data_IF_117486662324
#
_entry.id   IF_117486662324
#
_cell.length_a   1.000
_cell.length_b   1.000
_cell.length_c   1.000
_cell.angle_alpha   90.00
_cell.angle_beta   90.00
_cell.angle_gamma   90.00
#
_symmetry.space_group_name_H-M   'P 1'
#
loop_
_entity.id
_entity.type
_entity.pdbx_description
1 polymer ?
#
# COMPACT_ATOMS: atom_id res chain seq x y z
N UNK A 1 -6.22 44.55 22.43
CA UNK A 1 -6.61 45.75 21.15
C UNK A 1 -6.82 44.95 19.89
N UNK A 2 -7.73 45.06 19.49
CA UNK A 2 -8.40 44.04 17.66
C UNK A 2 -7.71 44.40 16.94
N UNK A 3 -6.76 43.72 16.19
CA UNK A 3 -6.32 43.71 15.13
C UNK A 3 -6.92 43.97 13.88
N UNK A 4 -6.86 44.74 13.02
CA UNK A 4 -7.31 45.10 11.49
C UNK A 4 -6.94 44.29 10.97
N UNK A 5 -7.76 44.06 9.52
CA UNK A 5 -7.23 43.38 8.56
C UNK A 5 -6.39 44.35 7.34
N UNK A 6 -5.34 44.33 6.96
CA UNK A 6 -4.87 44.90 6.06
C UNK A 6 -4.68 44.45 4.67
N UNK A 7 -5.33 44.74 3.44
CA UNK A 7 -5.26 44.39 2.14
C UNK A 7 -4.05 44.92 1.63
N UNK A 8 -2.92 43.96 1.62
CA UNK A 8 -1.80 44.16 0.90
C UNK A 8 -1.38 43.48 -0.22
N UNK A 9 -1.26 44.00 -1.37
CA UNK A 9 -0.85 43.34 -2.41
C UNK A 9 0.82 43.10 -2.95
N UNK A 10 1.60 42.25 -2.59
CA UNK A 10 2.53 42.19 -3.18
C UNK A 10 2.86 42.29 -4.18
N UNK A 11 3.48 43.52 -4.55
CA UNK A 11 4.06 43.21 -6.63
C UNK A 11 5.11 42.32 -6.71
N UNK A 12 6.08 41.89 -5.80
CA UNK A 12 7.49 41.00 -6.10
C UNK A 12 7.27 39.89 -5.10
N UNK A 13 7.07 38.39 -5.23
CA UNK A 13 7.82 37.79 -3.99
C UNK A 13 9.62 37.31 -3.95
N UNK A 14 10.36 37.94 -3.26
CA UNK A 14 11.51 37.71 -3.35
C UNK A 14 11.86 36.43 -2.11
N UNK A 15 12.41 35.46 -2.45
CA UNK A 15 12.23 34.03 -1.61
C UNK A 15 12.05 32.76 -2.47
N UNK A 16 12.27 31.63 -1.38
CA UNK A 16 12.55 30.68 -2.22
C UNK A 16 10.92 29.98 -1.40
N UNK A 17 10.47 28.97 -2.45
CA UNK A 17 8.88 28.03 -1.47
C UNK A 17 9.57 27.58 -0.44
N UNK A 18 10.85 27.11 -0.20
CA UNK A 18 11.10 26.16 0.81
C UNK A 18 11.54 27.35 2.28
N UNK A 19 11.77 28.30 1.99
CA UNK A 19 11.61 29.34 3.24
C UNK A 19 10.50 29.50 3.83
N UNK A 20 9.40 28.96 3.43
CA UNK A 20 7.79 29.20 3.61
C UNK A 20 7.68 27.54 4.18
N UNK A 21 8.56 26.75 4.31
CA UNK A 21 8.24 25.80 4.92
C UNK A 21 9.52 25.68 6.14
N UNK A 22 8.85 25.61 7.45
CA UNK A 22 9.40 25.67 8.60
C UNK A 22 11.16 24.61 8.62
N UNK A 23 12.02 25.24 9.21
CA UNK A 23 12.83 24.51 9.25
C UNK A 23 12.65 22.88 10.05
N UNK A 24 11.88 22.96 10.95
CA UNK A 24 11.96 21.71 11.87
C UNK A 24 10.57 20.83 11.16
N UNK A 25 9.83 21.33 10.60
CA UNK A 25 9.07 20.86 9.62
C UNK A 25 9.28 19.08 9.32
N UNK A 26 8.35 18.13 9.69
CA UNK A 26 8.99 16.87 9.50
C UNK A 26 8.69 16.54 8.07
N UNK A 27 7.77 17.38 7.30
CA UNK A 27 7.76 17.07 5.64
C UNK A 27 9.54 16.78 4.94
N UNK A 28 10.24 18.18 5.50
CA UNK A 28 12.03 18.28 5.23
C UNK A 28 12.59 16.87 5.11
N UNK A 29 12.53 16.19 5.86
CA UNK A 29 13.42 14.87 5.73
C UNK A 29 12.73 13.76 4.84
N UNK A 30 11.36 14.17 4.98
CA UNK A 30 10.39 13.01 3.89
C UNK A 30 11.36 13.56 2.61
N UNK A 31 10.98 14.65 2.24
CA UNK A 31 11.44 15.22 1.15
C UNK A 31 12.50 14.83 0.66
N UNK A 32 13.83 14.92 1.31
CA UNK A 32 15.16 14.75 1.09
C UNK A 32 15.08 12.96 0.74
N UNK A 33 14.69 12.28 1.82
CA UNK A 33 14.64 10.79 1.45
C UNK A 33 13.91 10.46 0.21
N UNK A 34 12.62 10.53 -0.26
CA UNK A 34 11.83 10.84 -1.90
C UNK A 34 12.62 11.18 -2.17
N UNK A 35 13.59 12.29 -2.30
CA UNK A 35 14.69 12.59 -3.32
C UNK A 35 15.69 12.20 -3.64
N UNK A 36 16.75 11.04 -2.44
CA UNK A 36 17.58 10.16 -2.78
C UNK A 36 17.25 8.96 -3.46
N UNK A 37 15.86 8.68 -2.92
CA UNK A 37 15.37 7.59 -4.08
C UNK A 37 15.29 7.76 -5.28
N UNK A 38 14.18 8.74 -5.39
CA UNK A 38 13.83 9.08 -7.19
C UNK A 38 14.77 9.41 -7.78
N UNK A 39 16.29 9.50 -7.70
CA UNK A 39 16.93 10.16 -8.06
C UNK A 39 17.97 9.04 -8.69
N UNK A 40 18.22 7.87 -7.65
CA UNK A 40 18.45 6.46 -8.08
C UNK A 40 17.42 5.68 -8.89
N UNK A 41 16.26 6.12 -9.18
CA UNK A 41 15.63 5.40 -10.13
C UNK A 41 15.06 6.31 -11.41
N UNK A 42 16.68 6.93 -12.15
CA UNK A 42 16.53 7.51 -13.19
C UNK A 42 16.48 6.72 -14.60
N UNK A 43 17.48 5.74 -14.36
CA UNK A 43 17.58 4.96 -15.63
C UNK A 43 15.85 3.48 -15.86
N UNK A 44 15.09 3.91 -14.53
CA UNK A 44 13.87 3.40 -14.80
C UNK A 44 12.69 3.97 -15.39
N UNK A 45 12.78 5.07 -15.19
CA UNK A 45 12.56 6.46 -15.76
C UNK A 45 12.52 6.51 -17.37
N UNK A 46 13.95 6.39 -17.74
CA UNK A 46 13.92 7.03 -19.10
C UNK A 46 14.24 5.55 -19.74
N UNK A 47 14.43 4.66 -19.10
CA UNK A 47 13.12 3.52 -20.20
C UNK A 47 11.67 3.58 -20.44
N UNK A 48 11.09 4.61 -19.74
CA UNK A 48 9.12 4.81 -19.67
C UNK A 48 9.06 5.46 -20.84
N UNK A 49 9.91 6.65 -21.33
CA UNK A 49 9.60 7.92 -22.45
C UNK A 49 10.27 7.67 -23.85
N UNK A 50 9.53 7.92 -24.54
CA UNK A 50 10.54 7.93 -26.28
C UNK A 50 11.26 8.96 -26.15
N UNK A 51 12.18 9.23 -26.87
CA UNK A 51 12.91 10.12 -26.94
C UNK A 51 12.93 11.37 -27.64
N UNK A 52 11.86 11.72 -28.47
CA UNK A 52 11.17 12.81 -28.91
C UNK A 52 9.77 12.69 -28.60
N UNK A 53 9.07 14.13 -28.46
CA UNK A 53 7.68 14.23 -28.38
C UNK A 53 7.71 15.80 -27.93
N UNK A 54 6.65 15.63 -27.05
CA UNK A 54 5.82 16.53 -25.77
C UNK A 54 6.79 16.09 -24.70
N UNK A 55 7.39 16.88 -23.90
CA UNK A 55 7.59 16.96 -22.40
C UNK A 55 6.60 16.30 -21.92
N UNK A 56 6.97 15.45 -21.15
CA UNK A 56 5.59 15.09 -20.48
C UNK A 56 5.80 15.55 -18.18
N UNK A 57 4.79 15.30 -17.37
CA UNK A 57 5.27 15.66 -16.39
C UNK A 57 5.99 14.69 -15.78
N UNK A 58 7.16 15.14 -15.23
CA UNK A 58 8.16 14.14 -14.66
C UNK A 58 7.69 12.92 -13.67
N UNK A 59 8.01 12.03 -14.15
CA UNK A 59 7.79 10.35 -13.19
C UNK A 59 7.65 10.91 -11.77
N UNK A 60 8.79 11.42 -11.26
CA UNK A 60 9.62 12.10 -9.95
C UNK A 60 8.34 12.82 -9.16
N UNK A 61 7.94 13.76 -10.02
CA UNK A 61 6.72 14.86 -9.30
C UNK A 61 5.64 13.38 -9.45
N UNK A 62 5.20 13.24 -10.13
CA UNK A 62 4.28 12.36 -10.10
C UNK A 62 4.02 11.33 -8.71
N UNK A 63 5.40 10.78 -8.52
CA UNK A 63 5.17 10.00 -7.41
C UNK A 63 5.44 10.50 -6.15
N UNK A 64 6.15 11.84 -6.34
CA UNK A 64 6.18 12.71 -4.97
C UNK A 64 4.45 12.87 -4.55
N UNK A 65 3.53 13.49 -5.73
CA UNK A 65 2.33 13.89 -5.89
C UNK A 65 1.59 12.95 -5.22
N UNK A 66 1.52 11.44 -5.59
CA UNK A 66 1.21 10.37 -4.41
C UNK A 66 1.58 10.06 -3.08
N UNK A 67 2.90 10.42 -2.69
CA UNK A 67 3.17 10.34 -1.33
C UNK A 67 2.60 11.36 -0.69
N UNK A 68 2.21 12.97 -1.17
CA UNK A 68 1.04 13.68 -0.41
C UNK A 68 0.00 13.12 -0.25
N UNK A 69 -0.57 12.59 -1.18
CA UNK A 69 -2.01 12.18 -1.30
C UNK A 69 -2.14 11.19 -0.33
N UNK A 70 -0.81 10.27 -0.13
CA UNK A 70 -1.31 9.36 0.90
C UNK A 70 -0.75 10.03 2.21
N UNK A 71 -0.20 10.90 2.54
CA UNK A 71 0.20 11.36 3.46
C UNK A 71 -0.78 12.64 4.43
N UNK A 72 -1.57 13.15 3.22
CA UNK A 72 -2.64 13.87 3.49
C UNK A 72 -4.09 13.63 3.68
N UNK A 73 -3.69 12.40 2.99
CA UNK A 73 -5.65 11.54 3.15
C UNK A 73 -6.56 12.44 2.23
N UNK A 74 -5.80 12.82 0.64
CA UNK A 74 -6.46 13.47 0.06
C UNK A 74 -7.21 12.35 -1.12
N UNK A 75 -8.46 12.87 -0.99
CA UNK A 75 -9.69 12.04 -1.56
C UNK A 75 -9.37 11.79 -3.03
N UNK A 76 -8.77 12.47 -3.84
CA UNK A 76 -8.83 12.51 -5.28
C UNK A 76 -7.91 13.11 -6.08
N UNK A 77 -7.61 12.94 -6.67
CA UNK A 77 -6.41 13.15 -8.01
C UNK A 77 -6.71 14.84 -8.29
N UNK A 78 -8.12 15.25 -8.96
CA UNK A 78 -8.75 16.67 -8.59
C UNK A 78 -8.39 16.71 -7.92
N UNK A 79 -8.73 16.67 -6.59
CA UNK A 79 -8.75 17.29 -4.91
C UNK A 79 -7.29 17.98 -5.02
N UNK A 80 -6.35 17.08 -4.93
CA UNK A 80 -4.88 16.92 -5.38
C UNK A 80 -4.55 18.35 -6.35
N UNK A 81 -4.52 17.82 -7.31
CA UNK A 81 -4.49 19.36 -8.50
C UNK A 81 -4.87 20.19 -8.26
N UNK A 82 -5.95 20.52 -7.43
CA UNK A 82 -7.03 21.74 -7.00
C UNK A 82 -6.03 22.71 -5.57
N UNK A 83 -5.18 21.83 -5.10
CA UNK A 83 -4.92 21.98 -3.56
C UNK A 83 -3.35 22.71 -4.11
N UNK A 84 -2.34 22.13 -5.65
CA UNK A 84 -1.70 22.43 -5.72
C UNK A 84 -1.57 24.10 -6.59
N UNK A 85 -2.83 24.37 -6.93
CA UNK A 85 -2.62 25.63 -7.11
C UNK A 85 -2.12 26.49 -6.20
N UNK A 86 -2.83 26.41 -5.23
CA UNK A 86 -2.25 27.56 -4.06
C UNK A 86 -1.50 26.61 -2.37
N UNK A 87 -1.53 25.51 -2.30
CA UNK A 87 -0.28 24.69 -1.42
C UNK A 87 0.89 25.11 -1.54
N UNK A 88 1.83 26.16 -1.23
CA UNK A 88 3.05 26.82 -1.49
C UNK A 88 3.97 25.10 -1.00
N UNK A 89 3.74 24.63 -0.01
CA UNK A 89 4.51 23.18 0.51
C UNK A 89 4.48 22.36 0.15
N UNK A 90 3.17 22.05 -1.02
CA UNK A 90 3.05 21.14 -1.49
C UNK A 90 3.91 21.18 -3.07
N UNK A 91 3.58 22.79 -4.14
CA UNK A 91 4.50 23.02 -4.87
C UNK A 91 6.22 22.65 -4.42
N UNK A 92 6.84 23.15 -3.10
CA UNK A 92 7.80 22.94 -2.41
C UNK A 92 8.36 21.87 -2.77
N UNK A 93 7.43 20.77 -2.21
CA UNK A 93 7.73 19.20 -2.21
C UNK A 93 8.06 18.44 -3.49
N UNK A 94 7.13 19.03 -4.94
CA UNK A 94 7.21 18.82 -5.89
C UNK A 94 8.06 19.62 -6.77
N UNK A 95 9.20 20.40 -6.33
CA UNK A 95 10.09 21.29 -6.92
C UNK A 95 9.79 22.08 -8.21
N UNK A 96 8.41 22.70 -8.12
CA UNK A 96 7.43 23.34 -8.86
C UNK A 96 7.79 25.09 -8.51
N UNK A 97 7.93 26.05 -9.39
CA UNK A 97 8.10 27.33 -9.29
C UNK A 97 6.64 27.74 -9.00
N UNK A 98 6.79 29.20 -7.86
CA UNK A 98 5.57 29.69 -7.58
C UNK A 98 4.62 29.85 -8.73
N UNK A 99 5.01 29.63 -9.87
CA UNK A 99 4.32 30.82 -10.90
C UNK A 99 3.82 29.14 -11.85
N UNK A 100 4.29 28.37 -11.80
CA UNK A 100 4.19 27.71 -12.88
C UNK A 100 2.93 27.01 -12.67
N UNK A 101 2.10 26.62 -13.82
CA UNK A 101 0.84 26.11 -13.72
C UNK A 101 0.92 24.55 -12.64
N UNK A 102 0.04 24.62 -12.35
CA UNK A 102 -0.23 22.79 -11.28
C UNK A 102 -1.14 21.82 -12.69
N UNK A 103 -0.21 20.75 -12.78
CA UNK A 103 -1.10 19.97 -14.12
C UNK A 103 -2.55 19.14 -13.78
N UNK A 104 -3.05 19.16 -14.46
CA UNK A 104 -4.58 18.23 -14.20
C UNK A 104 -4.94 16.73 -14.09
N UNK A 105 -6.21 16.87 -13.38
CA UNK A 105 -5.73 15.44 -12.90
C UNK A 105 -6.10 14.07 -14.19
N UNK A 106 -6.20 14.56 -15.50
CA UNK A 106 -6.11 13.92 -16.43
C UNK A 106 -4.86 13.19 -16.58
N UNK A 107 -3.46 14.05 -16.31
CA UNK A 107 -2.44 13.84 -16.49
C UNK A 107 -1.97 12.62 -15.66
N UNK A 108 -2.80 12.35 -13.93
CA UNK A 108 -2.32 11.22 -13.64
C UNK A 108 -3.03 9.94 -14.26
N UNK A 109 -4.37 10.41 -14.66
CA UNK A 109 -5.04 8.96 -15.14
C UNK A 109 -4.26 8.56 -16.46
N UNK A 110 -3.46 9.11 -17.14
CA UNK A 110 -2.69 8.81 -18.49
C UNK A 110 -1.19 8.67 -18.34
N UNK A 111 -0.64 8.87 -17.19
CA UNK A 111 0.23 8.50 -16.45
C UNK A 111 0.53 7.11 -15.76
N UNK A 112 -0.66 7.23 -14.92
CA UNK A 112 -0.73 5.65 -14.34
C UNK A 112 -0.79 4.54 -14.84
N UNK A 113 -1.47 4.14 -16.09
CA UNK A 113 -0.85 3.08 -16.64
C UNK A 113 0.26 3.00 -17.13
N UNK A 114 1.14 3.92 -17.61
CA UNK A 114 2.52 3.90 -17.98
C UNK A 114 3.00 3.60 -16.40
N UNK A 115 3.25 3.90 -15.60
CA UNK A 115 3.57 3.33 -14.13
C UNK A 115 3.13 2.00 -13.96
N UNK A 116 1.67 1.11 -14.08
CA UNK A 116 1.72 0.38 -14.32
C UNK A 116 2.66 -0.92 -15.22
N UNK A 117 2.53 -0.26 -16.39
CA UNK A 117 3.33 -0.69 -17.34
C UNK A 117 4.77 -1.27 -16.94
N UNK A 118 5.04 -0.13 -16.94
CA UNK A 118 6.80 -0.26 -16.36
C UNK A 118 7.28 -0.80 -14.87
N UNK A 119 5.72 -1.11 -14.18
CA UNK A 119 5.83 -2.01 -12.52
C UNK A 119 6.63 -0.86 -11.68
N UNK A 120 6.60 0.49 -11.94
CA UNK A 120 7.32 1.71 -10.83
C UNK A 120 6.90 1.82 -9.80
N UNK A 121 5.55 1.41 -9.26
CA UNK A 121 5.37 0.74 -8.03
C UNK A 121 6.05 -0.25 -7.52
N UNK A 122 6.06 -1.30 -7.53
CA UNK A 122 7.07 -2.33 -7.19
C UNK A 122 8.64 -2.05 -7.27
N UNK A 123 9.05 -1.23 -8.09
CA UNK A 123 10.78 -0.70 -8.32
C UNK A 123 10.62 0.73 -7.08
N UNK A 124 9.91 1.43 -6.66
CA UNK A 124 9.43 2.22 -5.93
C UNK A 124 9.96 1.66 -3.97
N UNK A 125 8.99 1.11 -4.20
CA UNK A 125 9.20 0.14 -2.97
C UNK A 125 10.46 -0.43 -2.67
N UNK A 126 10.64 -1.02 -3.80
CA UNK A 126 11.92 -2.02 -3.56
C UNK A 126 13.31 -1.21 -3.52
N UNK A 127 12.82 0.51 -3.64
CA UNK A 127 14.04 1.03 -3.73
C UNK A 127 13.97 2.07 -2.29
N UNK A 128 13.09 2.27 -1.71
CA UNK A 128 12.51 2.39 -0.62
C UNK A 128 13.43 1.62 0.62
N UNK A 129 12.30 0.44 0.17
CA UNK A 129 13.30 -0.81 1.32
C UNK A 129 15.21 -0.85 1.41
N UNK A 130 15.28 -0.79 -0.22
CA UNK A 130 16.80 -1.05 -0.19
C UNK A 130 17.50 0.10 0.40
N UNK A 131 16.87 2.19 0.83
CA UNK A 131 17.73 2.98 1.34
C UNK A 131 17.36 2.60 2.81
N UNK A 132 16.47 1.71 3.39
CA UNK A 132 16.44 1.31 4.95
C UNK A 132 17.48 0.57 5.05
N UNK A 133 18.11 -0.63 4.26
CA UNK A 133 18.62 -1.66 4.19
C UNK A 133 20.06 -0.69 4.45
N UNK A 134 19.97 0.04 3.23
CA UNK A 134 21.96 0.66 3.30
C UNK A 134 21.82 1.49 4.35
N UNK A 135 20.51 1.78 5.66
CA UNK A 135 21.03 2.26 6.96
C UNK A 135 20.83 1.77 8.42
N UNK A 136 20.61 0.34 7.93
CA UNK A 136 20.80 -1.01 8.47
C UNK A 136 19.63 -0.82 9.44
N UNK A 137 18.31 -0.18 8.55
CA UNK A 137 17.36 -0.51 9.54
C UNK A 137 15.95 -1.46 9.54
N UNK A 138 17.12 -2.25 8.68
CA UNK A 138 15.68 -3.99 8.26
C UNK A 138 16.58 -5.28 8.92
N UNK A 139 15.65 -6.41 9.81
CA UNK A 139 15.95 -7.32 9.95
C UNK A 139 15.46 -7.99 8.95
N UNK A 140 16.91 -9.08 8.46
CA UNK A 140 17.35 -9.68 7.63
C UNK A 140 16.48 -11.33 7.73
N UNK A 141 16.28 -11.47 8.90
CA UNK A 141 16.12 -12.69 9.64
C UNK A 141 14.45 -13.38 10.32
N UNK A 142 13.38 -12.05 10.56
CA UNK A 142 12.67 -12.19 11.26
C UNK A 142 11.36 -11.79 10.63
N UNK A 143 10.18 -11.99 10.24
CA UNK A 143 9.17 -11.16 9.59
C UNK A 143 8.01 -11.48 9.87
N UNK A 144 6.89 -11.08 9.38
CA UNK A 144 5.42 -11.06 9.65
C UNK A 144 4.81 -11.02 8.20
N UNK A 145 3.77 -11.80 8.04
CA UNK A 145 3.05 -12.18 6.71
C UNK A 145 1.57 -12.19 7.91
N UNK A 146 0.84 -11.05 6.94
CA UNK A 146 -1.43 -10.65 7.27
C UNK A 146 -1.94 -10.51 5.73
N UNK A 147 -2.75 -10.95 5.78
CA UNK A 147 -3.56 -9.92 5.14
C UNK A 147 -5.19 -9.38 5.31
N UNK A 148 -5.18 -8.40 4.34
CA UNK A 148 -6.67 -7.61 4.73
C UNK A 148 -7.64 -7.14 3.24
N UNK A 149 -8.95 -7.41 3.51
CA UNK A 149 -10.00 -6.73 2.81
C UNK A 149 -10.00 -5.14 2.37
N UNK A 150 -9.49 -5.22 0.68
CA UNK A 150 -9.63 -3.84 0.32
C UNK A 150 -11.13 -3.70 -0.28
N UNK A 151 -12.01 -2.43 -0.05
CA UNK A 151 -12.88 -2.69 -0.37
C UNK A 151 -13.30 -2.47 -1.40
N UNK A 152 -13.80 -2.84 -2.50
CA UNK A 152 -13.78 -2.51 -4.32
C UNK A 152 -14.37 -1.21 -4.80
N UNK A 153 -14.50 -0.26 -5.15
CA UNK A 153 -14.80 0.56 -5.93
C UNK A 153 -16.19 0.51 -6.23
N UNK A 154 -16.62 -1.01 -6.79
CA UNK A 154 -17.73 -1.39 -7.28
C UNK A 154 -19.41 -1.59 -5.97
N UNK A 155 -20.19 -1.30 -5.80
CA UNK A 155 -21.11 -1.08 -5.51
C UNK A 155 -21.68 -2.60 -5.29
N UNK A 156 -22.16 -2.97 -4.08
CA UNK A 156 -23.35 -4.52 -4.31
C UNK A 156 -24.20 -4.22 -5.45
N UNK A 157 -24.78 -3.47 -6.10
CA UNK A 157 -25.82 -2.92 -6.99
C UNK A 157 -25.45 -3.45 -8.04
N UNK A 158 -23.67 -3.34 -8.27
CA UNK A 158 -23.44 -4.03 -9.78
C UNK A 158 -22.84 -5.68 -9.81
N UNK A 159 -23.35 -6.15 -8.39
CA UNK A 159 -22.80 -7.62 -8.58
C UNK A 159 -24.34 -8.72 -8.96
N UNK A 160 -24.10 -8.93 -9.83
CA UNK A 160 -25.25 -9.41 -10.55
C UNK A 160 -25.40 -11.21 -11.45
N UNK A 161 -25.80 -11.93 -11.56
CA UNK A 161 -25.91 -13.02 -12.41
C UNK A 161 -25.11 -13.00 -13.39
N UNK A 162 -24.17 -14.09 -13.80
CA UNK A 162 -23.37 -14.31 -14.80
C UNK A 162 -24.19 -14.72 -15.68
N UNK A 163 -25.06 -15.53 -16.08
CA UNK A 163 -25.59 -15.79 -16.89
C UNK A 163 -27.41 -15.54 -16.68
N UNK A 164 -27.49 -14.28 -17.56
CA UNK A 164 -28.98 -13.92 -17.24
C UNK A 164 -29.23 -12.65 -18.30
N UNK A 165 -30.22 -12.14 -18.48
CA UNK A 165 -30.33 -10.97 -19.02
C UNK A 165 -30.12 -10.16 -17.94
N UNK A 166 -30.10 -8.61 -18.77
CA UNK A 166 -29.79 -7.58 -17.98
C UNK A 166 -30.97 -7.16 -17.32
N UNK A 167 -30.64 -7.26 -16.13
CA UNK A 167 -32.45 -7.07 -15.69
C UNK A 167 -32.51 -5.57 -15.25
N UNK A 168 -33.25 -4.56 -15.86
CA UNK A 168 -33.92 -3.69 -15.61
C UNK A 168 -34.45 -3.16 -14.22
N UNK A 169 -34.68 -4.13 -13.62
CA UNK A 169 -35.11 -3.74 -11.82
C UNK A 169 -34.22 -3.14 -11.38
N UNK A 170 -34.18 -2.75 -10.17
CA UNK A 170 -33.66 -1.64 -9.49
C UNK A 170 -33.16 -2.53 -8.08
N UNK A 171 -32.73 -3.80 -8.49
CA UNK A 171 -32.12 -4.65 -7.63
C UNK A 171 -33.07 -5.01 -6.14
N UNK A 172 -34.08 -5.21 -6.28
CA UNK A 172 -35.35 -5.27 -4.59
C UNK A 172 -35.49 -6.47 -5.07
N UNK A 173 -35.80 -6.76 -6.16
CA UNK A 173 -36.00 -8.33 -6.66
C UNK A 173 -35.55 -9.81 -6.24
N UNK A 174 -34.04 -9.02 -5.31
CA UNK A 174 -32.84 -9.91 -5.42
C UNK A 174 -32.91 -10.27 -4.01
N UNK A 175 -33.58 -9.74 -3.15
CA UNK A 175 -33.52 -9.66 -1.38
C UNK A 175 -34.30 -10.61 -0.81
N UNK A 176 -34.82 -11.35 -2.15
CA UNK A 176 -35.65 -12.67 -0.93
C UNK A 176 -35.29 -14.01 -1.91
N UNK A 177 -33.71 -14.68 -0.79
CA UNK A 177 -33.51 -15.95 -0.90
C UNK A 177 -33.00 -16.24 -1.58
N UNK A 178 -32.46 -15.80 -2.96
CA UNK A 178 -30.93 -16.08 -3.37
C UNK A 178 -29.44 -15.89 -2.95
N UNK A 179 -29.08 -17.23 -2.66
CA UNK A 179 -27.40 -17.22 -1.99
C UNK A 179 -26.68 -16.66 -3.17
N UNK A 180 -26.11 -15.81 -3.23
CA UNK A 180 -25.45 -14.69 -4.07
C UNK A 180 -23.86 -15.52 -3.49
N UNK A 181 -23.10 -16.03 -4.69
CA UNK A 181 -21.90 -16.41 -4.46
C UNK A 181 -20.87 -15.54 -5.78
N UNK A 182 -19.36 -16.04 -5.58
CA UNK A 182 -18.79 -15.54 -6.79
C UNK A 182 -19.01 -16.45 -7.89
N UNK A 183 -19.30 -17.93 -7.97
CA UNK A 183 -19.54 -18.81 -8.76
C UNK A 183 -21.05 -18.08 -9.38
N UNK A 184 -21.86 -17.67 -9.05
CA UNK A 184 -23.30 -17.11 -10.07
C UNK A 184 -22.83 -16.08 -10.28
N UNK A 185 -22.48 -14.97 -9.51
CA UNK A 185 -22.73 -13.73 -10.00
C UNK A 185 -21.15 -12.97 -9.81
N UNK A 186 -21.19 -11.96 -10.60
CA UNK A 186 -20.29 -11.12 -10.82
C UNK A 186 -19.98 -9.63 -10.85
N UNK A 187 -19.26 -9.02 -10.49
CA UNK A 187 -19.72 -7.35 -10.30
C UNK A 187 -19.58 -6.85 -12.01
N UNK A 188 -20.81 -6.33 -12.17
CA UNK A 188 -20.35 -5.46 -13.91
C UNK A 188 -19.51 -4.58 -13.82
N UNK A 189 -19.53 -3.81 -12.65
CA UNK A 189 -18.38 -3.08 -12.94
C UNK A 189 -17.05 -2.56 -12.73
N UNK A 190 -16.74 -3.70 -11.94
CA UNK A 190 -15.28 -4.07 -11.34
C UNK A 190 -15.51 -5.61 -11.22
N UNK A 191 -15.06 -6.38 -12.60
CA UNK A 191 -15.11 -8.03 -12.69
C UNK A 191 -13.86 -8.78 -11.98
N UNK A 192 -12.86 -8.21 -11.54
CA UNK A 192 -11.86 -8.83 -10.51
C UNK A 192 -12.11 -8.52 -9.26
N UNK A 193 -13.37 -7.93 -8.66
CA UNK A 193 -13.44 -7.80 -7.59
C UNK A 193 -14.50 -9.07 -6.90
N UNK A 194 -14.27 -9.97 -5.89
CA UNK A 194 -15.30 -10.93 -5.13
C UNK A 194 -15.62 -10.45 -4.05
N UNK A 195 -17.01 -11.08 -3.75
CA UNK A 195 -17.89 -10.95 -2.52
C UNK A 195 -16.75 -11.98 -1.61
N UNK A 196 -16.65 -11.07 -0.74
CA UNK A 196 -15.89 -11.93 0.32
C UNK A 196 -16.03 -11.32 2.07
N UNK A 197 -15.78 -12.09 3.45
CA UNK A 197 -16.05 -11.18 4.14
C UNK A 197 -14.77 -11.60 5.42
N UNK A 198 -14.97 -10.81 6.47
CA UNK A 198 -14.05 -10.65 7.47
C UNK A 198 -14.27 -12.12 8.56
N UNK A 199 -14.89 -12.56 8.49
CA UNK A 199 -15.52 -13.86 9.00
C UNK A 199 -16.91 -13.92 9.51
N UNK A 200 -16.82 -15.15 10.02
CA UNK A 200 -18.57 -15.68 9.86
C UNK A 200 -19.30 -14.55 10.88
N UNK A 201 -20.50 -14.03 10.75
CA UNK A 201 -21.14 -12.92 11.60
C UNK A 201 -20.79 -11.61 10.76
N UNK A 202 -20.19 -11.11 9.70
CA UNK A 202 -19.65 -10.16 9.05
C UNK A 202 -19.88 -10.27 8.16
N UNK A 203 -20.46 -8.89 7.20
CA UNK A 203 -21.03 -8.58 5.71
C UNK A 203 -20.29 -8.87 5.11
N UNK A 204 -20.97 -9.51 3.89
CA UNK A 204 -19.93 -10.02 2.99
C UNK A 204 -20.26 -8.33 1.90
N UNK A 205 -18.79 -7.91 1.05
CA UNK A 205 -18.65 -7.19 0.73
C UNK A 205 -17.82 -6.93 -0.98
N UNK A 206 -17.80 -6.73 -1.90
CA UNK A 206 -17.03 -6.82 -3.40
C UNK A 206 -15.80 -6.48 -2.28
N UNK A 207 -14.78 -6.92 -2.87
CA UNK A 207 -13.50 -6.48 -2.17
C UNK A 207 -12.39 -7.64 -2.73
N UNK A 208 -11.06 -6.73 -2.82
CA UNK A 208 -9.82 -7.76 -2.99
C UNK A 208 -8.55 -7.83 -1.97
N UNK A 209 -7.62 -8.94 -1.55
CA UNK A 209 -7.38 -9.11 -0.84
C UNK A 209 -5.93 -8.34 -0.67
N UNK A 210 -5.32 -7.64 0.04
CA UNK A 210 -3.82 -7.02 0.28
C UNK A 210 -3.87 -7.74 1.18
N UNK A 211 -2.08 -8.38 0.70
CA UNK A 211 -1.33 -8.75 1.73
C UNK A 211 0.11 -8.31 1.74
N UNK A 212 0.47 -8.37 3.35
CA UNK A 212 1.59 -7.58 3.73
C UNK A 212 2.83 -8.09 3.95
N UNK A 213 3.85 -7.85 3.92
CA UNK A 213 4.97 -8.73 4.10
C UNK A 213 6.12 -7.85 5.08
N UNK A 214 6.10 -7.70 6.46
CA UNK A 214 6.24 -6.75 7.18
C UNK A 214 8.18 -7.32 7.88
N UNK A 215 9.39 -6.70 8.19
CA UNK A 215 9.83 -7.19 9.08
C UNK A 215 10.08 -6.46 10.36
N UNK A 216 10.43 -7.14 11.70
CA UNK A 216 10.10 -6.89 12.93
C UNK A 216 10.80 -6.30 13.68
N UNK A 217 12.07 -5.77 13.23
CA UNK A 217 12.51 -4.97 13.91
C UNK A 217 12.13 -3.33 14.32
N UNK A 218 11.23 -2.98 13.00
CA UNK A 218 11.02 -1.61 12.68
C UNK A 218 9.74 -1.28 12.21
N UNK A 219 9.03 -2.43 11.49
CA UNK A 219 7.79 -3.04 11.35
C UNK A 219 7.92 -2.25 9.75
N UNK A 220 8.92 -2.72 9.22
CA UNK A 220 8.66 -1.96 7.54
C UNK A 220 8.32 -2.87 6.81
N UNK A 221 7.38 -2.37 5.74
CA UNK A 221 6.80 -3.24 4.56
C UNK A 221 8.45 -3.62 3.86
N UNK A 222 8.36 -4.41 3.41
CA UNK A 222 9.32 -5.10 2.39
C UNK A 222 8.57 -5.59 1.16
N UNK A 223 7.46 -6.27 1.34
CA UNK A 223 6.72 -5.99 -0.02
C UNK A 223 4.80 -6.12 0.22
N UNK A 224 4.22 -5.90 -0.84
CA UNK A 224 2.77 -6.00 -1.02
C UNK A 224 2.24 -6.46 -1.82
N UNK A 225 1.34 -7.45 -2.08
CA UNK A 225 0.51 -8.14 -2.85
C UNK A 225 -0.87 -8.26 -2.91
N UNK A 226 -1.53 -7.25 -3.95
CA UNK A 226 -2.60 -7.54 -3.78
C UNK A 226 -3.24 -8.86 -4.92
N UNK A 227 -4.14 -9.26 -4.34
CA UNK A 227 -4.92 -10.28 -4.68
C UNK A 227 -6.39 -10.12 -4.84
N UNK A 228 -6.89 -11.67 -5.61
CA UNK A 228 -8.49 -11.33 -5.99
C UNK A 228 -8.50 -12.42 -4.53
N UNK A 229 -10.06 -11.93 -3.52
CA UNK A 229 -10.46 -12.15 -2.57
C UNK A 229 -11.12 -13.55 -2.87
N UNK A 230 -10.48 -14.36 -2.83
CA UNK A 230 -11.58 -16.01 -2.88
C UNK A 230 -11.30 -16.99 -1.83
N UNK A 231 -10.36 -16.60 -0.83
CA UNK A 231 -10.41 -17.43 0.33
C UNK A 231 -8.86 -18.42 0.39
N UNK A 232 -8.22 -18.30 -0.76
CA UNK A 232 -6.48 -18.60 -0.41
C UNK A 232 -6.15 -17.65 -0.75
N UNK A 233 -6.23 -16.78 -1.30
CA UNK A 233 -5.19 -14.99 -0.99
C UNK A 233 -4.74 -14.98 -0.49
N UNK A 234 -4.73 -15.08 0.87
CA UNK A 234 -3.84 -14.12 2.16
C UNK A 234 -2.42 -15.37 1.97
N UNK A 235 -3.07 -16.80 1.98
CA UNK A 235 -1.98 -18.06 2.08
C UNK A 235 -0.44 -17.79 0.47
N UNK A 236 -1.20 -17.68 -0.40
CA UNK A 236 -0.53 -17.77 -1.64
C UNK A 236 0.07 -16.45 -1.95
N UNK A 237 -0.44 -15.42 -1.70
CA UNK A 237 0.18 -14.07 -1.25
C UNK A 237 1.09 -13.70 -0.23
N UNK A 238 0.90 -14.87 0.90
CA UNK A 238 2.10 -14.55 1.87
C UNK A 238 3.40 -15.02 0.84
N UNK A 239 2.98 -16.21 0.51
CA UNK A 239 4.09 -17.66 -0.23
C UNK A 239 4.71 -16.94 -1.69
N UNK A 240 4.16 -16.12 -2.35
CA UNK A 240 4.31 -15.06 -3.13
C UNK A 240 5.62 -13.65 -2.79
N UNK A 241 5.13 -13.16 -1.87
CA UNK A 241 6.10 -12.64 -1.00
C UNK A 241 7.60 -13.14 -0.54
N UNK A 242 7.19 -14.62 0.16
CA UNK A 242 8.35 -15.00 0.65
C UNK A 242 9.09 -15.86 -0.26
N UNK A 243 8.80 -16.13 -1.78
CA UNK A 243 9.65 -16.36 -2.47
C UNK A 243 10.52 -15.22 -3.14
N UNK A 244 10.21 -13.95 -2.97
CA UNK A 244 10.78 -12.90 -3.25
C UNK A 244 12.16 -12.48 -2.35
N UNK A 245 11.76 -12.61 -1.01
CA UNK A 245 12.90 -12.98 -0.14
C UNK A 245 14.27 -13.02 -0.38
N UNK A 246 15.41 -12.29 -0.39
CA UNK A 246 16.56 -12.15 -0.55
C UNK A 246 17.31 -13.27 0.39
N UNK A 247 17.71 -14.59 0.36
CA UNK A 247 18.29 -15.33 1.29
C UNK A 247 19.20 -14.81 1.66
N UNK A 248 19.27 -15.17 3.54
CA UNK A 248 19.87 -14.92 4.41
C UNK A 248 20.78 -15.84 4.31
N UNK A 249 22.13 -15.89 4.83
CA UNK A 249 22.99 -16.99 6.41
C UNK A 249 22.16 -17.24 7.22
N UNK A 250 21.15 -16.51 7.76
CA UNK A 250 20.84 -16.92 8.84
C UNK A 250 19.07 -17.32 9.17
N UNK A 251 19.09 -18.04 9.73
CA UNK A 251 17.38 -18.79 9.82
C UNK A 251 16.26 -17.77 9.31
N UNK A 252 15.60 -17.68 8.43
CA UNK A 252 14.73 -16.90 8.19
C UNK A 252 13.41 -17.61 8.55
N UNK A 253 12.58 -16.80 9.56
CA UNK A 253 11.78 -17.19 10.38
C UNK A 253 10.02 -15.85 10.07
N UNK A 254 9.05 -16.39 9.55
CA UNK A 254 7.79 -15.69 9.65
C UNK A 254 6.62 -16.44 10.35
N UNK A 255 6.23 -14.94 11.06
CA UNK A 255 5.22 -15.10 11.67
C UNK A 255 3.60 -14.73 11.51
N UNK A 256 3.08 -15.58 11.47
CA UNK A 256 1.15 -15.97 10.99
C UNK A 256 0.37 -15.70 11.81
N UNK A 257 -0.70 -15.53 11.04
CA UNK A 257 -2.54 -15.64 12.39
C UNK A 257 -2.28 -17.26 12.36
N UNK A 258 -2.96 -17.72 13.19
CA UNK A 258 -4.16 -18.73 12.96
C UNK A 258 -4.26 -19.40 11.89
N UNK A 259 -5.07 -18.19 10.38
CA UNK A 259 -5.36 -18.62 9.04
C UNK A 259 -4.61 -19.38 8.20
N UNK A 260 -3.02 -19.23 8.62
CA UNK A 260 -1.91 -19.62 8.19
C UNK A 260 -1.61 -21.25 8.65
N UNK A 261 -1.93 -21.38 10.07
CA UNK A 261 -1.58 -22.77 10.28
C UNK A 261 -2.26 -24.05 9.34
N UNK A 262 -1.75 -24.15 7.99
CA UNK A 262 -2.08 -25.25 7.23
C UNK A 262 -0.81 -26.21 6.50
N UNK A 263 -1.88 -27.44 6.47
CA UNK A 263 -0.06 -28.40 6.72
C UNK A 263 0.42 -28.03 4.83
N UNK A 264 -0.63 -26.92 3.88
CA UNK A 264 0.27 -26.73 2.35
C UNK A 264 0.89 -25.62 2.62
N UNK A 265 1.12 -24.78 3.67
CA UNK A 265 1.81 -23.03 3.94
C UNK A 265 2.77 -23.83 4.49
N UNK A 266 2.76 -24.21 6.19
CA UNK A 266 3.93 -24.93 6.77
C UNK A 266 4.80 -25.75 6.47
N UNK A 267 4.26 -26.65 5.03
CA UNK A 267 5.38 -27.10 4.08
C UNK A 267 6.27 -26.21 2.92
N UNK A 268 5.11 -25.59 2.53
CA UNK A 268 6.24 -24.77 1.45
C UNK A 268 7.15 -24.03 1.97
N UNK A 269 6.56 -23.21 3.14
CA UNK A 269 7.87 -22.53 4.14
C UNK A 269 8.91 -22.87 3.85
N UNK A 270 8.80 -24.25 4.86
CA UNK A 270 10.16 -24.85 5.02
C UNK A 270 10.98 -25.17 3.82
N UNK A 271 10.12 -25.66 2.73
CA UNK A 271 10.79 -26.04 1.58
C UNK A 271 11.44 -24.77 0.47
N UNK A 272 10.89 -23.57 1.23
CA UNK A 272 11.51 -22.37 1.06
C UNK A 272 12.78 -21.66 2.22
N UNK A 273 13.40 -22.70 3.01
CA UNK A 273 13.76 -22.84 4.05
C UNK A 273 13.58 -21.99 5.26
N UNK A 274 12.23 -21.69 5.02
CA UNK A 274 12.08 -20.54 6.27
C UNK A 274 11.07 -21.39 7.27
N UNK A 275 11.00 -20.62 8.63
CA UNK A 275 10.93 -21.31 9.53
C UNK A 275 9.19 -20.70 9.75
N UNK A 276 7.69 -20.96 9.89
CA UNK A 276 6.88 -20.91 10.01
C UNK A 276 6.82 -20.74 11.88
N UNK A 277 6.55 -19.67 12.15
CA UNK A 277 6.41 -19.01 13.67
C UNK A 277 4.78 -18.34 13.75
N UNK A 278 3.59 -19.55 12.80
CA UNK A 278 2.19 -19.32 12.79
C UNK A 278 1.62 -19.92 14.30
N UNK A 279 0.55 -18.68 14.40
CA UNK A 279 -0.09 -19.28 15.53
C UNK A 279 -0.73 -20.55 15.52
N UNK A 280 -0.84 -21.67 16.67
CA UNK A 280 -1.62 -23.01 16.50
C UNK A 280 -2.85 -22.52 15.90
N UNK A 281 -3.80 -23.48 15.80
CA UNK A 281 -5.09 -23.47 15.45
C UNK A 281 -5.43 -24.77 16.31
N UNK A 282 -6.13 -24.40 17.31
CA UNK A 282 -6.41 -25.83 18.42
C UNK A 282 -7.65 -25.98 18.37
N UNK A 283 -8.34 -26.74 17.01
CA UNK A 283 -9.71 -26.92 16.86
C UNK A 283 -9.65 -28.38 16.90
N UNK A 284 -11.42 -29.05 17.42
CA UNK A 284 -11.55 -30.30 17.53
C UNK A 284 -11.22 -31.22 16.54
N UNK A 285 -11.21 -30.60 15.24
CA UNK A 285 -11.36 -31.49 13.80
C UNK A 285 -10.46 -31.33 13.18
N UNK A 286 -9.54 -30.45 13.78
CA UNK A 286 -7.95 -30.11 12.96
C UNK A 286 -6.56 -30.03 13.89
N UNK A 287 -5.81 -30.88 13.60
CA UNK A 287 -4.61 -30.92 14.31
C UNK A 287 -3.83 -29.75 13.74
N UNK A 288 -3.14 -29.25 14.60
CA UNK A 288 -2.24 -28.18 13.54
C UNK A 288 -1.12 -28.63 13.04
N UNK A 289 -0.73 -28.23 11.86
CA UNK A 289 0.87 -28.46 11.31
C UNK A 289 1.90 -27.51 11.83
N UNK A 290 1.90 -26.83 13.03
CA UNK A 290 3.18 -26.58 13.80
C UNK A 290 3.03 -27.57 14.83
N UNK A 291 4.43 -28.12 14.87
CA UNK A 291 5.19 -29.24 15.81
C UNK A 291 5.76 -28.70 16.97
N UNK A 292 6.46 -29.65 17.62
CA UNK A 292 7.36 -29.13 18.89
C UNK A 292 8.56 -28.65 18.77
N UNK A 293 9.39 -29.06 17.37
CA UNK A 293 9.99 -28.28 16.71
C UNK A 293 10.36 -26.43 16.66
N UNK A 294 9.29 -26.20 16.18
CA UNK A 294 8.92 -24.93 16.94
C UNK A 294 8.45 -24.25 17.56
N UNK A 295 7.53 -25.03 18.50
CA UNK A 295 6.78 -23.69 19.50
C UNK A 295 7.92 -24.14 20.73
N UNK A 296 8.85 -25.34 20.55
CA UNK A 296 9.45 -24.97 22.00
C UNK A 296 10.57 -24.09 21.82
N UNK A 297 10.90 -23.21 20.78
CA UNK A 297 12.24 -22.37 20.20
C UNK A 297 11.59 -21.01 21.06
N UNK A 298 12.33 -20.11 21.74
CA UNK A 298 11.88 -19.18 22.58
C UNK A 298 11.63 -17.68 21.22
N UNK A 299 12.42 -17.74 20.41
CA UNK A 299 11.93 -16.79 19.03
C UNK A 299 10.15 -17.08 18.21
N UNK A 300 9.88 -18.24 18.90
CA UNK A 300 8.68 -18.83 18.45
C UNK A 300 7.37 -17.54 18.96
N UNK A 301 7.42 -17.55 20.29
CA UNK A 301 6.80 -16.49 21.49
C UNK A 301 6.60 -15.30 20.55
N UNK A 302 7.97 -14.91 20.58
CA UNK A 302 8.80 -13.25 20.70
C UNK A 302 7.66 -13.41 19.00
N UNK A 303 8.04 -13.73 18.06
CA UNK A 303 7.70 -13.44 16.67
C UNK A 303 5.82 -13.80 16.99
N UNK A 304 5.43 -14.55 17.52
CA UNK A 304 3.93 -13.90 17.92
C UNK A 304 3.20 -13.01 18.63
N UNK A 305 4.37 -12.05 19.34
CA UNK A 305 4.20 -11.14 19.81
C UNK A 305 4.06 -9.43 18.85
N UNK A 306 5.36 -9.68 18.40
CA UNK A 306 5.84 -8.60 17.34
C UNK A 306 4.54 -8.63 15.98
N UNK A 307 4.36 -9.82 15.54
CA UNK A 307 3.58 -9.80 14.34
C UNK A 307 2.27 -8.69 14.55
N UNK A 308 1.98 -8.41 15.66
CA UNK A 308 0.57 -7.85 15.86
C UNK A 308 0.87 -6.28 15.55
N UNK A 309 2.39 -5.80 15.30
CA UNK A 309 2.53 -4.67 14.54
C UNK A 309 2.49 -4.41 13.36
N UNK A 310 1.82 -5.59 12.49
CA UNK A 310 1.66 -4.97 11.23
C UNK A 310 -0.16 -4.57 11.09
N UNK A 311 -0.64 -4.78 11.70
CA UNK A 311 -2.23 -3.80 12.67
C UNK A 311 -2.02 -2.46 12.50
N UNK A 312 -0.64 -2.62 12.63
CA UNK A 312 -0.58 -0.82 12.80
C UNK A 312 0.12 -0.44 11.09
N UNK A 313 0.48 -1.18 10.33
CA UNK A 313 0.46 -0.79 9.04
C UNK A 313 -0.87 -0.61 8.35
N UNK A 314 -1.25 -1.83 8.32
CA UNK A 314 -2.93 -1.84 7.90
C UNK A 314 -3.69 -0.88 8.91
N UNK A 315 -3.62 -0.48 10.17
CA UNK A 315 -4.52 1.00 10.24
C UNK A 315 -4.09 2.19 9.71
N UNK A 316 -2.59 2.76 9.19
CA UNK A 316 -2.22 3.65 8.60
C UNK A 316 -2.62 3.27 7.04
N UNK A 317 -2.57 2.28 6.08
CA UNK A 317 -3.05 2.56 5.14
C UNK A 317 -4.13 2.42 4.84
N UNK A 318 -5.18 2.34 5.70
CA UNK A 318 -6.56 1.81 6.05
C UNK A 318 -6.64 3.28 5.45
N UNK A 319 -6.55 4.32 7.04
CA UNK A 319 -6.61 5.70 7.30
C UNK A 319 -6.21 6.53 6.96
N UNK A 320 -5.00 6.59 6.75
CA UNK A 320 -3.77 7.90 6.23
C UNK A 320 -4.14 7.64 4.25
N UNK A 321 -3.41 6.23 3.98
CA UNK A 321 -3.45 6.09 2.72
C UNK A 321 -4.63 6.09 2.07
N UNK A 322 -5.79 5.85 2.50
CA UNK A 322 -7.46 5.38 2.23
C UNK A 322 -7.60 4.26 1.66
N UNK A 323 -6.81 3.26 1.69
CA UNK A 323 -6.99 1.94 1.25
C UNK A 323 -7.92 0.87 1.51
N UNK A 324 -9.30 1.45 2.61
CA UNK A 324 -9.77 1.06 2.86
C UNK A 324 -11.11 1.01 2.16
N UNK A 325 -11.24 1.49 1.45
CA UNK A 325 -11.96 1.52 -0.34
C UNK A 325 -11.02 1.65 -1.15
N UNK A 326 -11.00 0.86 -2.11
CA UNK A 326 -10.31 1.55 -3.47
C UNK A 326 -10.90 2.60 -4.13
N UNK A 327 -10.23 3.50 -4.66
CA UNK A 327 -10.51 4.69 -5.75
C UNK A 327 -10.69 4.28 -7.06
N UNK A 328 -9.71 2.85 -7.76
CA UNK A 328 -10.10 2.78 -8.69
C UNK A 328 -10.50 1.03 -8.72
N UNK A 329 -10.86 1.04 -10.56
CA UNK A 329 -11.28 -0.14 -10.38
C UNK A 329 -10.09 -0.89 -11.55
N UNK A 330 -10.07 -2.75 -10.65
CA UNK A 330 -9.25 -3.55 -11.01
C UNK A 330 -8.00 -3.77 -10.42
N UNK A 331 -7.12 -4.95 -10.20
CA UNK A 331 -6.18 -5.05 -9.01
C UNK A 331 -4.57 -4.53 -9.86
N UNK A 332 -4.53 -3.94 -10.72
CA UNK A 332 -3.50 -3.50 -11.14
C UNK A 332 -2.88 -1.98 -10.80
N UNK A 333 -4.21 -1.43 -10.82
CA UNK A 333 -4.23 -0.26 -10.09
C UNK A 333 -4.26 0.25 -8.86
N UNK A 334 -5.54 -0.50 -8.20
CA UNK A 334 -5.04 -1.01 -6.64
C UNK A 334 -3.98 -1.31 -6.04
N UNK A 335 -3.00 -2.10 -6.96
CA UNK A 335 -2.05 -2.39 -6.67
C UNK A 335 -0.73 -1.71 -6.20
N UNK A 336 -1.00 -0.91 -7.38
CA UNK A 336 -0.12 0.51 -7.66
C UNK A 336 -0.28 1.37 -6.61
N UNK A 337 -1.54 1.61 -6.45
CA UNK A 337 -1.83 2.05 -4.91
C UNK A 337 -1.70 1.61 -3.52
N UNK A 338 -1.27 0.62 -3.27
CA UNK A 338 -0.71 0.08 -2.39
C UNK A 338 0.42 -0.31 -2.23
N UNK A 339 1.03 -0.48 -3.26
CA UNK A 339 2.46 -0.47 -3.29
C UNK A 339 3.39 1.38 -3.47
N UNK A 340 2.30 2.07 -3.42
CA UNK A 340 2.73 3.96 -3.44
C UNK A 340 2.62 4.01 -2.04
N UNK A 341 1.65 3.75 -1.25
CA UNK A 341 1.01 3.75 0.32
C UNK A 341 1.99 3.19 1.13
N UNK A 342 2.43 1.65 0.93
CA UNK A 342 3.35 1.00 2.06
C UNK A 342 4.76 1.57 1.69
N UNK A 343 5.13 2.39 0.49
CA UNK A 343 6.40 3.11 0.25
C UNK A 343 6.60 4.40 1.22
N UNK A 344 5.40 4.97 1.06
CA UNK A 344 4.90 6.36 1.98
C UNK A 344 4.98 5.37 2.92
N UNK A 345 4.18 5.33 3.69
CA UNK A 345 4.60 4.36 5.44
C UNK A 345 5.98 3.70 5.23
N UNK A 346 7.17 3.44 4.73
CA UNK A 346 8.29 3.26 5.07
C UNK A 346 9.18 4.48 4.83
N UNK A 347 9.22 5.81 4.19
CA UNK A 347 9.34 6.84 3.83
C UNK A 347 9.05 7.49 5.07
N UNK A 348 7.84 7.49 5.87
CA UNK A 348 7.54 8.76 7.11
C UNK A 348 8.39 7.36 8.26
N UNK A 349 8.84 6.04 8.47
CA UNK A 349 8.80 5.20 8.97
C UNK A 349 10.60 5.40 9.20
N UNK A 350 11.17 5.26 8.15
CA UNK A 350 12.33 5.76 8.10
C UNK A 350 13.16 7.17 9.01
N UNK A 351 12.14 8.05 8.09
CA UNK A 351 12.13 9.67 8.74
C UNK A 351 12.13 9.66 10.13
N UNK A 352 11.62 9.36 11.03
CA UNK A 352 11.17 9.27 12.13
C UNK A 352 12.32 8.34 12.76
N UNK A 353 12.50 7.33 12.22
CA UNK A 353 13.77 6.75 13.27
C UNK A 353 15.33 7.18 12.97
N UNK A 354 15.49 8.30 11.97
CA UNK A 354 16.94 8.17 11.48
C UNK A 354 16.74 10.01 11.96
N UNK A 355 15.99 10.65 12.47
CA UNK A 355 16.08 12.12 13.46
C UNK A 355 16.74 11.94 14.90
N UNK A 356 17.58 13.07 14.51
CA UNK A 356 18.23 12.34 16.04
C UNK A 356 17.16 12.90 17.55
N UNK A 357 16.85 12.06 18.17
CA UNK A 357 16.25 12.11 19.42
C UNK A 357 16.76 13.52 19.70
N UNK A 358 15.37 14.69 20.01
CA UNK A 358 15.62 15.90 20.68
C UNK A 358 16.07 15.33 22.03
N UNK A 359 17.48 15.69 22.16
CA UNK A 359 17.73 15.49 23.68
C UNK A 359 16.52 16.79 24.76
#
# INVERSE_FOLDING_TARGET
MRGHPQSQRSLLLIGSLGDRVPASHPIRPLKALADDVLGGMSQVFDGMYAAVGRPSVPPERLLKAQLLIALFSIRSDRQFCEQLEYNLMFRWFLDMEFDEPAFDASSFSQNRERLIRHRVGEAFLAAVVETARRRRLLSDDHFSVDGTLIEAWASMKSFRPKDGPPSDSNGWSDFRGEQRSNDTHRSTTDAEARLARKGKGHEARLAYCGNVLMEHRHGLVLDIDLAIADGFAEREGALRMLRRLKRSRRRITVGGDKGYDTHGFVEACRGLGITPHVARNHHRTHHSAIDGRTTRHPGYTSSLVVRRRIEQVFGWLKTCAGLRKARFKGRERIGLSAQLAAATYNLLRIARLTEPLAA
#
